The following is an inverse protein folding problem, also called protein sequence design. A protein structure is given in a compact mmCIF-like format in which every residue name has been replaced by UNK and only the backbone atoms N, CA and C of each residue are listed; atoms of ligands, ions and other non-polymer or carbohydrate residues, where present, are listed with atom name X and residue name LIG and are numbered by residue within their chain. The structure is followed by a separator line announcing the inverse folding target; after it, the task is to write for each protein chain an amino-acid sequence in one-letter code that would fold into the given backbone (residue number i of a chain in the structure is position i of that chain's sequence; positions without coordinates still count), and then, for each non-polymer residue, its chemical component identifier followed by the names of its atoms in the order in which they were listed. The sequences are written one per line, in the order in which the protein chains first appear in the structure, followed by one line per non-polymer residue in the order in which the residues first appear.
data_IF_312625825139
#
_entry.id   IF_312625825139
#
_cell.length_a   1.000
_cell.length_b   1.000
_cell.length_c   1.000
_cell.angle_alpha   90.00
_cell.angle_beta   90.00
_cell.angle_gamma   90.00
#
_symmetry.space_group_name_H-M   'P 1'
#
loop_
_entity.id
_entity.type
_entity.pdbx_description
1 polymer ?
#
# COMPACT_ATOMS: atom_id res chain seq x y z
N UNK A 1 3.14 39.83 69.50
CA UNK A 1 1.79 39.80 69.52
C UNK A 1 1.08 39.95 68.26
N UNK A 2 1.05 38.42 67.47
CA UNK A 2 -0.51 38.24 66.09
C UNK A 2 1.19 38.71 64.59
N UNK A 3 1.19 37.22 64.21
CA UNK A 3 0.41 35.56 63.78
C UNK A 3 1.02 35.58 62.64
N UNK A 4 1.05 34.50 62.14
CA UNK A 4 1.83 33.81 61.01
C UNK A 4 1.23 33.70 59.86
N UNK A 5 1.39 33.56 58.69
CA UNK A 5 1.20 32.92 57.99
C UNK A 5 1.98 32.43 56.42
N UNK A 6 2.41 31.26 57.04
CA UNK A 6 3.73 30.58 55.46
C UNK A 6 2.75 29.73 54.54
N UNK A 7 3.12 30.49 53.27
CA UNK A 7 2.35 29.52 52.05
C UNK A 7 3.59 29.27 51.44
N UNK A 8 3.64 27.59 51.88
CA UNK A 8 4.24 26.44 51.23
C UNK A 8 3.75 26.53 49.76
N UNK A 9 4.45 26.78 48.82
CA UNK A 9 4.07 26.34 47.39
C UNK A 9 4.75 25.13 47.21
N UNK A 10 3.98 24.49 46.75
CA UNK A 10 5.02 23.09 46.47
C UNK A 10 4.97 23.07 45.52
N UNK A 11 5.94 23.17 45.28
CA UNK A 11 6.49 22.66 43.81
C UNK A 11 6.55 21.13 43.21
N UNK A 12 5.90 21.03 42.31
CA UNK A 12 5.32 19.61 42.16
C UNK A 12 6.59 19.75 40.96
N UNK A 13 7.42 19.46 41.19
CA UNK A 13 8.25 18.64 39.70
C UNK A 13 7.80 18.23 38.80
N UNK A 14 6.99 18.31 37.65
CA UNK A 14 6.70 17.06 36.73
C UNK A 14 8.18 17.02 35.97
N UNK A 15 8.22 15.32 36.19
CA UNK A 15 8.81 14.60 35.73
C UNK A 15 8.81 14.26 34.24
N UNK A 16 9.01 15.17 33.50
CA UNK A 16 8.24 14.67 32.27
C UNK A 16 9.04 13.57 31.57
N UNK A 17 9.37 11.99 31.45
CA UNK A 17 9.71 10.95 30.71
C UNK A 17 9.54 11.28 29.58
N UNK A 18 10.11 12.24 28.79
CA UNK A 18 10.23 11.92 27.63
C UNK A 18 10.89 10.55 26.76
N UNK A 19 10.21 9.46 26.84
CA UNK A 19 9.48 8.61 26.12
C UNK A 19 9.89 9.38 24.73
N UNK A 20 10.86 9.23 24.17
CA UNK A 20 11.72 8.94 22.81
C UNK A 20 10.94 7.70 21.86
N UNK A 21 10.19 7.60 21.82
CA UNK A 21 9.24 6.84 21.07
C UNK A 21 9.71 6.89 19.30
N UNK A 22 10.58 5.53 19.06
CA UNK A 22 11.51 5.80 17.77
C UNK A 22 10.38 6.46 16.72
N UNK A 23 11.15 7.63 16.60
CA UNK A 23 9.79 8.91 15.61
C UNK A 23 9.49 8.27 14.78
N UNK A 24 8.05 8.34 14.31
CA UNK A 24 7.51 7.84 13.12
C UNK A 24 7.52 8.89 11.98
N UNK A 25 8.47 8.27 10.68
CA UNK A 25 8.91 9.28 9.65
C UNK A 25 7.90 10.60 9.42
N UNK A 26 8.07 11.67 9.59
CA UNK A 26 7.65 12.68 9.66
C UNK A 26 8.21 13.44 7.91
N UNK A 27 7.07 13.74 7.57
CA UNK A 27 7.04 14.78 5.73
C UNK A 27 7.00 16.21 6.46
N UNK A 28 7.77 16.95 5.60
CA UNK A 28 7.93 18.33 6.25
C UNK A 28 7.15 19.25 5.17
N UNK A 29 6.96 18.42 3.58
CA UNK A 29 6.73 19.06 2.13
C UNK A 29 5.70 17.80 1.93
N UNK A 30 4.88 18.44 0.85
CA UNK A 30 3.70 17.67 0.65
C UNK A 30 4.59 16.56 -0.98
N UNK A 31 5.50 16.79 -1.51
CA UNK A 31 6.03 16.27 -2.30
C UNK A 31 6.76 15.20 -2.40
N UNK A 32 6.98 14.86 -0.92
CA UNK A 32 8.15 14.05 -0.61
C UNK A 32 7.69 13.35 0.18
N UNK A 33 6.17 13.49 0.59
CA UNK A 33 4.72 12.99 0.87
C UNK A 33 4.35 11.96 -0.46
N UNK A 34 4.21 12.64 -1.12
CA UNK A 34 4.10 11.64 -2.73
C UNK A 34 4.72 11.01 -3.25
N UNK A 35 6.22 11.19 -3.04
CA UNK A 35 7.13 10.51 -4.06
C UNK A 35 7.16 9.46 -2.83
N UNK A 36 7.47 9.56 -1.71
CA UNK A 36 7.10 8.35 -1.12
C UNK A 36 6.53 7.26 -1.27
N UNK A 37 4.77 7.87 -1.35
CA UNK A 37 3.82 6.76 -1.60
C UNK A 37 3.62 6.15 -3.06
N UNK A 38 4.21 7.25 -3.72
CA UNK A 38 4.40 6.50 -5.18
C UNK A 38 5.43 5.38 -5.23
N UNK A 39 7.13 5.34 -4.95
CA UNK A 39 7.51 4.81 -4.89
C UNK A 39 7.54 3.35 -4.32
N UNK A 40 6.67 3.35 -3.15
CA UNK A 40 6.31 2.03 -2.68
C UNK A 40 5.13 1.61 -3.64
N UNK A 41 4.30 2.54 -4.10
CA UNK A 41 2.99 1.70 -5.10
C UNK A 41 3.88 0.81 -6.15
N UNK A 42 4.94 1.51 -7.20
CA UNK A 42 5.57 1.19 -7.98
C UNK A 42 6.44 -0.34 -7.68
N UNK A 43 6.70 -0.27 -6.49
CA UNK A 43 7.41 -1.46 -5.94
C UNK A 43 6.49 -2.58 -5.90
N UNK A 44 5.22 -2.30 -5.32
CA UNK A 44 3.91 -3.20 -5.38
C UNK A 44 3.61 -4.02 -6.55
N UNK A 45 3.26 -2.86 -7.38
CA UNK A 45 3.33 -2.96 -9.00
C UNK A 45 4.29 -4.01 -9.75
N UNK A 46 5.59 -3.96 -9.44
CA UNK A 46 7.05 -4.90 -9.68
C UNK A 46 6.54 -6.12 -8.99
N UNK A 47 6.42 -6.13 -8.03
CA UNK A 47 5.84 -7.70 -7.64
C UNK A 47 4.81 -8.27 -7.79
N UNK A 48 3.49 -7.62 -8.51
CA UNK A 48 2.29 -8.20 -9.31
C UNK A 48 3.17 -8.25 -10.24
N UNK A 49 3.68 -7.63 -11.53
CA UNK A 49 4.16 -8.01 -12.63
C UNK A 49 4.84 -8.83 -12.50
N UNK A 50 5.68 -9.55 -11.46
CA UNK A 50 6.56 -10.78 -11.32
C UNK A 50 5.74 -11.74 -11.02
N UNK A 51 4.76 -11.67 -10.23
CA UNK A 51 3.74 -12.52 -9.89
C UNK A 51 2.97 -13.10 -11.63
N UNK A 52 2.30 -12.18 -12.18
CA UNK A 52 2.12 -12.42 -13.43
C UNK A 52 3.25 -12.80 -14.56
N UNK A 53 3.81 -12.77 -14.39
CA UNK A 53 5.39 -13.36 -15.12
C UNK A 53 5.28 -15.04 -14.97
N UNK A 54 5.34 -15.01 -13.60
CA UNK A 54 5.74 -16.69 -13.32
C UNK A 54 4.61 -17.22 -13.17
N UNK A 55 3.06 -16.65 -13.31
CA UNK A 55 1.85 -17.34 -13.04
C UNK A 55 1.16 -17.49 -14.39
N UNK A 56 1.30 -16.71 -15.54
CA UNK A 56 1.31 -16.87 -16.69
C UNK A 56 2.31 -17.99 -17.64
N UNK A 57 3.30 -18.98 -17.55
CA UNK A 57 4.54 -19.28 -18.12
C UNK A 57 3.66 -21.04 -17.08
N UNK A 58 4.36 -21.96 -18.04
CA UNK A 58 4.10 -23.17 -17.46
C UNK A 58 5.74 -23.60 -16.82
N UNK A 59 6.38 -23.06 -15.63
CA UNK A 59 7.46 -22.63 -15.36
C UNK A 59 7.18 -23.29 -13.81
N UNK A 60 7.66 -24.63 -13.36
CA UNK A 60 7.66 -25.34 -12.05
C UNK A 60 8.12 -24.82 -11.73
N UNK A 61 9.42 -23.46 -11.33
CA UNK A 61 9.48 -22.93 -10.51
C UNK A 61 8.77 -21.40 -9.77
N UNK A 62 7.70 -21.45 -9.99
CA UNK A 62 6.59 -20.44 -10.14
C UNK A 62 6.25 -19.75 -8.91
N UNK A 63 5.74 -21.62 -7.74
CA UNK A 63 5.50 -21.30 -6.57
C UNK A 63 6.55 -20.96 -5.34
N UNK A 64 7.74 -21.44 -5.58
CA UNK A 64 8.50 -20.49 -4.90
C UNK A 64 9.17 -19.18 -5.05
N UNK A 65 8.86 -18.55 -5.64
CA UNK A 65 8.75 -17.15 -6.04
C UNK A 65 7.69 -16.21 -5.20
N UNK A 66 6.79 -16.68 -5.48
CA UNK A 66 5.04 -15.97 -5.40
C UNK A 66 5.03 -15.53 -3.81
N UNK A 67 5.57 -16.64 -2.90
CA UNK A 67 5.73 -15.84 -1.25
C UNK A 67 6.67 -14.79 -0.92
N UNK A 68 7.62 -14.76 -1.83
CA UNK A 68 8.22 -13.64 -1.41
C UNK A 68 7.79 -12.23 -1.94
N UNK A 69 7.04 -12.70 -2.99
CA UNK A 69 6.10 -11.43 -3.72
C UNK A 69 5.12 -10.85 -2.63
N UNK A 70 3.94 -11.75 -1.96
CA UNK A 70 3.42 -11.09 -0.92
C UNK A 70 3.91 -11.01 0.37
N UNK A 71 5.35 -10.98 0.54
CA UNK A 71 6.12 -10.86 1.68
C UNK A 71 6.55 -9.68 1.09
N UNK A 72 6.86 -8.90 0.26
CA UNK A 72 7.42 -7.55 -0.11
C UNK A 72 6.00 -6.64 -0.49
N UNK A 73 4.75 -7.59 -0.53
CA UNK A 73 3.63 -6.20 -0.45
C UNK A 73 3.42 -6.02 0.35
N UNK A 74 3.50 -7.12 1.55
CA UNK A 74 3.05 -7.15 2.66
C UNK A 74 3.81 -5.96 3.64
N UNK A 75 4.98 -5.99 3.42
CA UNK A 75 6.05 -5.12 4.40
C UNK A 75 5.73 -3.37 3.85
N UNK A 76 5.99 -3.54 2.38
CA UNK A 76 5.07 -2.27 1.83
C UNK A 76 3.57 -1.67 2.11
N UNK A 77 3.03 -2.62 2.62
CA UNK A 77 1.43 -2.09 2.90
C UNK A 77 1.73 -1.63 4.31
N UNK A 78 2.26 -2.88 5.19
CA UNK A 78 2.48 -2.21 6.92
C UNK A 78 3.38 -0.65 6.61
N UNK A 79 4.28 -0.71 5.98
CA UNK A 79 5.39 0.90 5.69
C UNK A 79 4.18 1.75 5.46
N UNK A 80 3.16 2.00 4.53
CA UNK A 80 2.50 3.01 4.20
C UNK A 80 1.42 3.05 5.03
N UNK A 81 0.46 2.02 6.13
CA UNK A 81 0.04 2.33 6.98
C UNK A 81 0.39 2.93 8.46
N UNK A 82 1.69 2.42 8.44
CA UNK A 82 2.57 3.56 9.69
C UNK A 82 2.64 4.84 9.24
N UNK A 83 2.24 5.22 8.40
CA UNK A 83 3.08 6.72 7.46
C UNK A 83 2.01 7.57 8.50
N UNK A 84 2.74 8.50 8.98
CA UNK A 84 1.70 9.58 9.89
C UNK A 84 0.46 10.27 8.53
N UNK A 85 -0.36 10.76 9.41
CA UNK A 85 -1.20 11.44 8.38
C UNK A 85 -0.32 12.92 7.69
N UNK A 86 -1.07 14.02 6.28
CA UNK A 86 -0.11 14.53 6.61
C UNK A 86 -0.91 15.99 6.43
N UNK A 87 -0.78 16.37 7.42
CA UNK A 87 -1.91 18.06 7.96
C UNK A 87 -3.07 17.34 7.91
N UNK A 88 -3.07 16.39 8.66
CA UNK A 88 -4.66 15.87 9.05
C UNK A 88 -5.18 15.01 8.26
N UNK A 89 -4.43 15.12 6.86
CA UNK A 89 -5.25 14.10 6.15
C UNK A 89 -4.68 12.93 5.73
N UNK A 90 -5.51 11.97 5.62
CA UNK A 90 -5.39 10.48 5.44
C UNK A 90 -5.66 9.67 4.40
N UNK A 91 -6.49 10.32 3.51
CA UNK A 91 -7.22 9.84 2.49
C UNK A 91 -6.32 8.94 1.49
N UNK A 92 -5.33 9.79 1.19
CA UNK A 92 -4.47 9.53 0.38
C UNK A 92 -3.23 8.04 0.64
N UNK A 93 -2.92 7.74 1.62
CA UNK A 93 -2.67 7.35 2.81
C UNK A 93 -3.07 5.69 2.79
N UNK A 94 -4.58 6.32 3.20
CA UNK A 94 -5.47 5.00 2.83
C UNK A 94 -5.81 4.29 1.70
N UNK A 95 -5.85 5.06 0.43
CA UNK A 95 -6.33 4.54 -0.62
C UNK A 95 -5.02 3.81 -1.28
N UNK A 96 -3.67 3.96 -1.04
CA UNK A 96 -2.60 3.57 -0.95
C UNK A 96 -2.68 2.11 -0.27
N UNK A 97 -3.04 2.12 0.99
CA UNK A 97 -3.16 0.77 1.81
C UNK A 97 -4.39 -0.14 1.15
N UNK A 98 -5.17 0.68 0.53
CA UNK A 98 -5.94 -0.24 0.10
C UNK A 98 -5.94 -1.21 -1.07
N UNK A 99 -5.14 -0.64 -2.15
CA UNK A 99 -4.46 -0.78 -3.27
C UNK A 99 -3.30 -1.66 -3.07
N UNK A 100 -2.38 -2.03 -2.34
CA UNK A 100 -1.68 -2.76 -1.59
C UNK A 100 -2.16 -4.02 -1.04
N UNK A 101 -3.58 -3.62 -0.31
CA UNK A 101 -4.55 -5.22 0.01
C UNK A 101 -4.59 -5.94 -1.10
N UNK A 102 -5.22 -4.69 -1.99
CA UNK A 102 -6.09 -5.41 -3.36
C UNK A 102 -5.08 -6.44 -3.82
N UNK A 103 -3.90 -6.23 -4.21
CA UNK A 103 -2.68 -7.05 -5.08
C UNK A 103 -2.10 -8.26 -3.96
N UNK A 104 -1.98 -8.12 -2.54
CA UNK A 104 -2.30 -9.05 -1.55
C UNK A 104 -3.15 -9.73 -1.99
N UNK A 105 -4.58 -9.79 -1.94
CA UNK A 105 -5.50 -10.78 -2.49
C UNK A 105 -5.58 -11.58 -3.70
N UNK A 106 -4.94 -10.57 -4.24
CA UNK A 106 -5.29 -10.96 -6.11
C UNK A 106 -3.78 -12.41 -5.89
N UNK A 107 -2.98 -12.13 -5.44
CA UNK A 107 -1.78 -12.75 -5.26
C UNK A 107 -2.44 -14.11 -4.87
N UNK A 108 -2.87 -14.26 -3.43
CA UNK A 108 -3.40 -15.15 -2.56
C UNK A 108 -4.33 -15.78 -3.59
N UNK A 109 -5.30 -15.53 -4.30
CA UNK A 109 -6.59 -16.08 -4.65
C UNK A 109 -6.42 -16.40 -6.13
N UNK A 110 -6.76 -14.97 -7.08
CA UNK A 110 -7.02 -15.52 -8.35
C UNK A 110 -5.80 -15.83 -9.11
N UNK A 111 -4.24 -15.58 -9.03
CA UNK A 111 -3.08 -16.04 -9.88
C UNK A 111 -2.99 -17.24 -8.71
N UNK A 112 -3.10 -17.47 -7.98
CA UNK A 112 -2.97 -18.79 -7.35
C UNK A 112 -3.98 -19.78 -7.92
N UNK A 113 -5.03 -19.20 -8.00
CA UNK A 113 -5.72 -20.10 -8.77
C UNK A 113 -5.63 -20.48 -10.18
N UNK A 114 -5.20 -19.29 -11.30
CA UNK A 114 -4.62 -19.65 -12.69
C UNK A 114 -3.34 -20.24 -12.59
N UNK A 115 -2.48 -20.55 -11.51
CA UNK A 115 -1.47 -21.58 -11.28
C UNK A 115 -1.96 -22.56 -11.24
N UNK A 116 -3.20 -22.88 -10.86
CA UNK A 116 -3.11 -24.40 -10.49
C UNK A 116 -4.60 -25.12 -11.74
N UNK A 117 -4.76 -24.36 -12.13
CA UNK A 117 -5.43 -24.40 -13.78
C UNK A 117 -4.79 -24.94 -14.73
N UNK A 118 -3.45 -24.10 -15.11
CA UNK A 118 -2.26 -24.65 -15.91
C UNK A 118 -2.04 -25.67 -15.37
N UNK A 119 -1.68 -26.18 -14.33
CA UNK A 119 -1.10 -27.65 -13.80
C UNK A 119 -2.18 -28.87 -14.34
N UNK A 120 -3.55 -28.37 -13.57
CA UNK A 120 -4.42 -29.36 -13.64
C UNK A 120 -4.92 -29.85 -14.96
N UNK A 121 -5.44 -28.49 -15.60
CA UNK A 121 -6.31 -29.23 -16.94
C UNK A 121 -5.01 -29.05 -17.93
N UNK A 122 -5.46 -30.34 -18.70
CA UNK A 122 -4.84 -30.62 -19.60
C UNK A 122 -5.24 -29.71 -21.41
N UNK A 123 -6.78 -29.63 -21.17
CA UNK A 123 -6.84 -29.21 -22.09
C UNK A 123 -6.76 -27.39 -22.18
N UNK A 124 -5.98 -27.18 -23.30
CA UNK A 124 -5.62 -25.67 -23.33
C UNK A 124 -6.37 -24.41 -23.38
N UNK A 125 -7.57 -24.93 -24.26
CA UNK A 125 -8.66 -23.90 -24.38
C UNK A 125 -9.43 -24.11 -22.68
N UNK A 126 -10.10 -25.24 -22.52
CA UNK A 126 -10.68 -25.26 -21.68
C UNK A 126 -9.86 -24.65 -20.30
N UNK A 127 -8.61 -24.85 -20.37
CA UNK A 127 -7.64 -23.66 -19.14
C UNK A 127 -8.00 -21.90 -19.24
N UNK A 128 -7.67 -22.10 -20.78
CA UNK A 128 -7.05 -20.54 -21.37
C UNK A 128 -8.94 -19.99 -20.85
N UNK A 129 -9.77 -20.21 -21.69
CA UNK A 129 -11.17 -20.11 -21.27
C UNK A 129 -11.64 -19.53 -19.56
N UNK A 130 -11.38 -20.72 -18.55
CA UNK A 130 -11.45 -20.46 -17.21
C UNK A 130 -10.40 -19.41 -16.58
N UNK A 131 -9.32 -18.97 -17.38
CA UNK A 131 -8.70 -18.41 -16.83
C UNK A 131 -8.92 -16.85 -17.43
N UNK A 132 -9.27 -16.47 -18.42
CA UNK A 132 -9.50 -15.18 -18.64
C UNK A 132 -10.91 -14.88 -17.91
N UNK A 133 -11.86 -15.77 -17.36
CA UNK A 133 -13.27 -15.27 -16.31
C UNK A 133 -12.32 -14.74 -15.19
N UNK A 134 -11.30 -15.60 -15.01
CA UNK A 134 -10.62 -14.94 -13.58
C UNK A 134 -9.63 -13.44 -13.93
N UNK A 135 -9.19 -13.09 -15.27
CA UNK A 135 -8.57 -12.14 -15.64
C UNK A 135 -9.48 -11.13 -15.31
N UNK A 136 -10.58 -11.57 -16.41
CA UNK A 136 -12.03 -10.29 -16.97
C UNK A 136 -12.36 -9.60 -15.15
N UNK A 137 -12.88 -10.79 -13.99
CA UNK A 137 -13.09 -10.06 -12.99
C UNK A 137 -11.85 -9.67 -12.01
N UNK A 138 -10.65 -10.02 -11.98
CA UNK A 138 -9.70 -9.53 -11.84
C UNK A 138 -9.28 -7.92 -12.46
N UNK A 139 -9.58 -7.69 -13.08
CA UNK A 139 -9.01 -6.36 -13.60
C UNK A 139 -10.46 -5.41 -13.49
N UNK A 140 -12.00 -5.92 -13.55
CA UNK A 140 -12.62 -5.15 -12.66
C UNK A 140 -12.30 -4.72 -11.14
N UNK A 141 -12.23 -5.88 -10.40
CA UNK A 141 -11.66 -5.38 -9.24
C UNK A 141 -10.62 -3.73 -8.78
N UNK A 142 -9.27 -4.59 -10.03
CA UNK A 142 -8.11 -4.14 -10.22
C UNK A 142 -8.20 -2.08 -10.32
N UNK A 143 -9.55 -2.00 -11.63
CA UNK A 143 -9.98 -0.94 -12.35
C UNK A 143 -10.76 0.09 -10.47
N UNK A 144 -11.34 -0.42 -9.78
CA UNK A 144 -12.27 0.33 -8.86
C UNK A 144 -10.82 0.31 -7.73
N UNK A 145 -9.78 -0.57 -7.45
CA UNK A 145 -8.78 0.47 -6.70
C UNK A 145 -7.86 1.45 -7.09
N UNK A 146 -7.84 0.94 -8.14
CA UNK A 146 -6.82 2.22 -9.16
C UNK A 146 -7.46 3.58 -8.84
N UNK A 147 -8.82 3.48 -9.30
CA UNK A 147 -9.56 4.61 -9.48
C UNK A 147 -9.53 5.41 -8.21
N UNK A 148 -9.83 4.74 -7.52
CA UNK A 148 -9.93 5.18 -5.68
C UNK A 148 -8.51 5.60 -5.73
N UNK A 149 -7.49 5.30 -5.65
CA UNK A 149 -6.08 5.55 -5.72
C UNK A 149 -5.52 7.22 -6.01
N UNK A 150 -5.98 6.89 -7.40
CA UNK A 150 -5.45 7.80 -8.60
C UNK A 150 -6.67 9.18 -8.07
N UNK A 151 -7.56 9.08 -7.75
CA UNK A 151 -8.76 10.38 -7.36
C UNK A 151 -8.07 10.53 -5.88
N UNK A 152 -7.89 9.67 -4.69
CA UNK A 152 -6.55 10.57 -3.92
C UNK A 152 -5.88 11.26 -4.04
N UNK A 153 -5.00 10.87 -4.64
CA UNK A 153 -3.62 11.16 -5.18
C UNK A 153 -3.51 12.82 -5.79
N UNK A 154 -5.02 12.45 -6.53
CA UNK A 154 -5.56 14.01 -7.23
C UNK A 154 -5.88 15.07 -6.31
N UNK A 155 -6.50 14.80 -5.32
CA UNK A 155 -7.50 15.55 -4.19
C UNK A 155 -5.89 15.90 -3.63
N UNK A 156 -5.04 14.79 -3.03
CA UNK A 156 -4.07 15.59 -2.59
C UNK A 156 -2.64 16.49 -2.53
N UNK A 157 -3.00 16.08 -4.21
CA UNK A 157 -1.95 16.90 -5.08
C UNK A 157 -2.42 18.51 -5.53
N UNK A 158 -4.04 18.64 -5.54
CA UNK A 158 -4.93 19.92 -5.76
C UNK A 158 -4.45 20.83 -4.31
N UNK A 159 -5.03 20.34 -3.07
CA UNK A 159 -4.76 20.39 -1.70
C UNK A 159 -3.14 20.84 -1.63
N UNK A 160 -2.48 20.72 -1.72
CA UNK A 160 -1.05 20.82 -1.57
C UNK A 160 -0.51 21.65 -2.71
N UNK A 161 -0.77 21.87 -3.87
CA UNK A 161 -0.41 22.62 -5.09
C UNK A 161 0.39 21.88 -5.89
N UNK A 162 0.47 20.41 -5.47
CA UNK A 162 1.73 19.45 -6.36
C UNK A 162 1.29 19.47 -7.42
N UNK A 163 2.04 19.91 -9.00
CA UNK A 163 2.04 19.47 -10.63
C UNK A 163 2.20 17.70 -10.59
N UNK A 164 0.97 17.39 -10.81
CA UNK A 164 1.19 15.67 -11.58
C UNK A 164 1.20 15.67 -13.11
N UNK A 165 2.30 15.64 -13.31
CA UNK A 165 2.25 14.97 -14.83
C UNK A 165 1.50 14.43 -14.97
N UNK A 166 0.32 14.46 -16.46
CA UNK A 166 -0.76 13.31 -16.71
C UNK A 166 0.30 11.98 -17.20
N UNK A 167 -0.18 10.93 -16.75
CA UNK A 167 0.33 9.81 -17.23
C UNK A 167 -0.18 9.55 -18.63
N UNK A 168 1.29 9.46 -19.49
CA UNK A 168 1.34 9.30 -21.04
C UNK A 168 0.73 8.11 -20.76
N UNK A 169 -0.66 8.14 -21.94
CA UNK A 169 -1.50 7.32 -22.31
C UNK A 169 -0.63 5.92 -22.71
N UNK A 170 -0.93 4.65 -21.82
CA UNK A 170 0.10 3.43 -23.06
C UNK A 170 -0.94 3.49 -24.51
N UNK A 171 0.00 3.70 -25.64
CA UNK A 171 -0.08 3.01 -26.54
C UNK A 171 -0.03 1.36 -26.87
#
# INVERSE_FOLDING_TARGET
MKKALIVTTVLLGFLVIACSTPGKKQFTDAVSYDQFIIDRMEQMQQALFAVQRVTGSDSSGAQADIGSYITRIDSVTKTLRELPDFNGDTGYRDAAVRLGEFYKRSINGPYTEIASIYKEEKDTAQANSRVDTIISRLQQEETAADNDFIKQRNAFAAKNHIKIEPAIPAE
#
